data_IF_863081769835
#
_entry.id   IF_863081769835
#
_cell.length_a   1.000
_cell.length_b   1.000
_cell.length_c   1.000
_cell.angle_alpha   90.00
_cell.angle_beta   90.00
_cell.angle_gamma   90.00
#
_symmetry.space_group_name_H-M   'P 1'
#
loop_
_entity.id
_entity.type
_entity.pdbx_description
1 polymer ?
#
# COMPACT_ATOMS: atom_id res chain seq x y z
N UNK A 1 16.07 4.04 -26.06
CA UNK A 1 17.10 4.15 -25.97
C UNK A 1 17.44 2.23 -25.62
N UNK A 2 18.07 2.09 -26.83
CA UNK A 2 18.32 -0.18 -26.41
C UNK A 2 18.77 -0.33 -25.17
N UNK A 3 19.02 0.24 -24.76
CA UNK A 3 19.68 -0.27 -23.55
C UNK A 3 19.20 0.15 -21.94
N UNK A 4 18.28 1.09 -22.26
CA UNK A 4 17.58 1.44 -20.83
C UNK A 4 16.17 1.64 -21.59
N UNK A 5 15.44 1.78 -19.83
CA UNK A 5 13.88 2.14 -20.33
C UNK A 5 13.10 2.61 -19.14
N UNK A 6 12.14 3.74 -18.96
CA UNK A 6 11.68 4.08 -18.15
C UNK A 6 10.50 4.17 -18.26
N UNK A 7 9.97 3.25 -16.80
CA UNK A 7 8.38 3.06 -16.97
C UNK A 7 7.30 4.19 -16.15
N UNK A 8 6.91 4.95 -16.38
CA UNK A 8 5.60 5.60 -15.29
C UNK A 8 4.22 4.57 -14.94
N UNK A 9 4.19 4.69 -14.38
CA UNK A 9 2.46 4.40 -13.64
C UNK A 9 1.69 5.37 -13.15
N UNK A 10 0.81 5.75 -13.47
CA UNK A 10 -0.31 6.47 -11.91
C UNK A 10 -1.81 5.62 -11.97
N UNK A 11 -1.92 5.42 -10.98
CA UNK A 11 -3.09 4.65 -10.70
C UNK A 11 -4.03 5.37 -9.94
N UNK A 12 -4.77 6.17 -10.18
CA UNK A 12 -6.28 6.74 -9.68
C UNK A 12 -7.54 6.18 -9.49
N UNK A 13 -7.69 5.83 -8.30
CA UNK A 13 -9.31 5.45 -7.84
C UNK A 13 -9.81 6.70 -7.07
N UNK A 14 -11.12 6.83 -7.37
CA UNK A 14 -12.18 7.66 -6.00
C UNK A 14 -13.66 6.93 -6.36
N UNK A 15 -14.27 6.09 -5.01
CA UNK A 15 -15.19 5.74 -5.25
C UNK A 15 -16.29 6.39 -4.34
N UNK A 16 -17.65 6.55 -4.37
CA UNK A 16 -18.22 6.74 -4.09
C UNK A 16 -19.78 5.80 -4.00
N UNK A 17 -20.24 5.66 -2.92
CA UNK A 17 -21.64 4.73 -2.66
C UNK A 17 -22.26 5.35 -2.27
N UNK A 18 -23.83 5.47 -2.27
CA UNK A 18 -25.04 6.02 -1.89
C UNK A 18 -26.30 5.21 -1.90
N UNK A 19 -26.39 4.51 -0.51
CA UNK A 19 -27.72 3.67 -0.18
C UNK A 19 -29.07 4.29 0.22
N UNK A 20 -29.85 4.04 -0.89
CA UNK A 20 -31.37 5.09 -0.52
C UNK A 20 -31.28 6.65 -0.75
N UNK A 21 -32.21 7.08 -1.12
CA UNK A 21 -32.45 8.57 -1.64
C UNK A 21 -32.02 9.43 -0.33
N UNK A 22 -32.00 9.05 0.83
CA UNK A 22 -31.93 10.30 1.54
C UNK A 22 -30.21 10.01 2.33
N UNK A 23 -29.97 9.20 2.05
CA UNK A 23 -28.30 8.77 2.32
C UNK A 23 -26.86 9.51 2.14
N UNK A 24 -26.04 10.16 2.96
CA UNK A 24 -24.69 10.31 2.04
C UNK A 24 -24.14 10.00 1.73
N UNK A 25 -23.30 10.13 0.97
CA UNK A 25 -22.05 9.87 -0.24
C UNK A 25 -21.27 8.90 1.04
N UNK A 26 -20.89 7.67 1.08
CA UNK A 26 -19.79 6.83 1.30
C UNK A 26 -18.65 6.82 0.85
N UNK A 27 -17.39 6.93 0.75
CA UNK A 27 -16.27 7.23 0.45
C UNK A 27 -15.91 5.35 0.60
N UNK A 28 -15.82 4.51 -1.04
CA UNK A 28 -15.71 3.54 -0.79
C UNK A 28 -14.06 3.19 -1.43
N UNK A 29 -13.72 4.27 -2.19
CA UNK A 29 -12.40 4.12 -2.44
C UNK A 29 -11.84 5.39 -2.28
N UNK A 30 -10.50 5.23 -2.55
CA UNK A 30 -9.33 7.09 -2.80
C UNK A 30 -8.12 6.38 -2.80
N UNK A 31 -7.61 6.63 -3.85
CA UNK A 31 -6.14 6.19 -4.01
C UNK A 31 -5.41 7.51 -5.31
N UNK A 32 -4.87 7.44 -4.56
CA UNK A 32 -2.91 7.90 -5.45
C UNK A 32 -2.10 7.16 -5.74
N UNK A 33 -1.78 6.21 -6.77
CA UNK A 33 -0.09 5.69 -6.58
C UNK A 33 0.45 5.78 -7.74
N UNK A 34 1.29 6.50 -7.52
CA UNK A 34 2.27 6.79 -8.59
C UNK A 34 3.87 6.11 -8.65
N UNK A 35 3.94 5.55 -9.79
CA UNK A 35 5.46 4.64 -9.47
C UNK A 35 6.23 5.19 -10.98
N UNK A 36 7.29 5.47 -10.74
CA UNK A 36 8.66 5.57 -11.67
C UNK A 36 9.85 4.48 -11.70
N UNK A 37 10.14 3.93 -12.68
CA UNK A 37 11.28 3.02 -12.53
C UNK A 37 12.18 3.32 -14.04
N UNK A 38 12.89 3.53 -13.45
CA UNK A 38 14.27 3.26 -14.51
C UNK A 38 15.09 2.40 -14.34
N UNK A 39 15.17 1.61 -15.21
CA UNK A 39 16.14 0.68 -15.66
C UNK A 39 17.05 0.57 -17.04
N UNK A 40 18.55 -0.23 -16.54
CA UNK A 40 19.46 -0.01 -17.63
C UNK A 40 20.08 -1.13 -17.72
N UNK A 41 20.21 -1.88 -18.99
CA UNK A 41 20.29 -3.11 -18.97
C UNK A 41 22.20 -3.59 -18.50
N UNK A 42 21.97 -4.67 -17.60
CA UNK A 42 22.98 -5.11 -17.23
C UNK A 42 23.54 -6.50 -17.55
N UNK A 43 22.62 -7.07 -18.02
CA UNK A 43 22.98 -8.89 -19.11
C UNK A 43 21.55 -9.13 -19.71
N UNK A 44 21.65 -10.31 -19.83
CA UNK A 44 20.40 -11.01 -20.87
C UNK A 44 18.96 -10.21 -20.39
N UNK A 45 18.69 -10.52 -19.20
CA UNK A 45 17.74 -10.79 -18.24
C UNK A 45 17.32 -9.80 -17.01
N UNK A 46 18.64 -9.12 -16.50
CA UNK A 46 19.22 -8.10 -15.42
C UNK A 46 19.23 -6.89 -16.03
N UNK A 47 19.08 -5.89 -14.97
CA UNK A 47 18.93 -4.63 -15.44
C UNK A 47 18.93 -3.88 -14.04
N UNK A 48 20.14 -2.84 -13.95
CA UNK A 48 20.39 -2.08 -13.47
C UNK A 48 18.89 -1.07 -13.09
N UNK A 49 18.26 -1.29 -11.57
CA UNK A 49 17.07 -0.38 -11.71
C UNK A 49 17.42 0.60 -9.86
N UNK A 50 16.45 1.87 -10.63
CA UNK A 50 15.80 2.61 -9.53
C UNK A 50 14.25 3.04 -9.43
N UNK A 51 13.65 2.77 -8.23
CA UNK A 51 12.44 3.33 -8.41
C UNK A 51 11.65 3.91 -7.52
N UNK A 52 10.74 4.89 -7.80
CA UNK A 52 10.54 5.89 -6.65
C UNK A 52 8.88 5.14 -7.20
N UNK A 53 8.07 5.52 -5.52
CA UNK A 53 6.79 4.95 -5.46
C UNK A 53 6.36 6.18 -4.68
N UNK A 54 5.40 6.77 -4.77
CA UNK A 54 4.17 7.27 -3.90
C UNK A 54 2.64 7.25 -4.05
N UNK A 55 2.64 7.02 -2.74
CA UNK A 55 0.88 6.96 -2.22
C UNK A 55 0.21 7.37 -1.41
N UNK A 56 -0.77 8.13 -2.06
CA UNK A 56 -1.58 8.82 -0.49
C UNK A 56 -3.13 8.68 -1.67
N UNK A 57 -3.65 9.25 -0.84
CA UNK A 57 -5.44 9.46 -1.20
C UNK A 57 -5.81 10.85 -0.75
N UNK A 58 -6.61 11.51 -1.49
CA UNK A 58 -7.35 12.76 -1.79
C UNK A 58 -7.87 13.25 -1.34
N UNK A 59 -9.10 12.65 -0.15
CA UNK A 59 -9.76 13.68 0.68
C UNK A 59 -10.14 12.89 1.98
N UNK A 60 -10.79 13.57 2.69
CA UNK A 60 -10.50 12.91 4.44
C UNK A 60 -11.64 11.41 4.03
N UNK A 61 -11.64 10.28 5.18
CA UNK A 61 -11.69 9.47 5.24
C UNK A 61 -12.09 9.06 6.68
N UNK A 62 -13.40 8.65 6.62
CA UNK A 62 -13.85 8.36 7.86
C UNK A 62 -14.56 6.52 8.41
N UNK A 63 -14.65 6.24 9.48
CA UNK A 63 -15.30 5.27 9.95
C UNK A 63 -16.48 4.81 9.78
N UNK A 64 -17.49 5.17 9.09
CA UNK A 64 -19.22 4.88 9.22
C UNK A 64 -19.80 4.14 9.96
N UNK A 65 -20.47 4.25 10.35
CA UNK A 65 -21.53 5.83 10.56
C UNK A 65 -20.75 6.64 11.11
N UNK A 66 -19.99 6.86 11.53
CA UNK A 66 -19.07 7.97 11.97
C UNK A 66 -18.86 8.87 11.02
N UNK A 67 -19.25 9.42 10.40
CA UNK A 67 -18.15 10.64 9.96
C UNK A 67 -17.75 12.13 10.18
N UNK A 68 -17.80 11.90 11.87
CA UNK A 68 -17.27 13.34 12.42
C UNK A 68 -15.56 13.13 12.82
N UNK A 69 -15.38 11.69 12.76
CA UNK A 69 -14.20 11.48 13.28
C UNK A 69 -13.00 11.13 11.84
N UNK A 70 -12.04 12.24 11.30
CA UNK A 70 -11.04 10.87 10.14
C UNK A 70 -10.20 10.24 10.52
N UNK A 71 -10.10 9.46 10.07
CA UNK A 71 -9.31 8.62 10.20
C UNK A 71 -8.22 8.26 8.70
N UNK A 72 -7.93 9.33 7.97
CA UNK A 72 -7.11 9.32 7.18
C UNK A 72 -7.89 11.05 6.12
N UNK A 73 -7.03 11.50 5.45
CA UNK A 73 -6.64 12.49 4.67
C UNK A 73 -5.88 12.84 3.61
N UNK A 74 -5.60 13.73 3.02
CA UNK A 74 -4.61 13.83 2.14
C UNK A 74 -3.03 13.69 2.80
N UNK A 75 -2.29 12.99 2.10
CA UNK A 75 -0.58 12.87 3.09
C UNK A 75 -1.04 12.61 4.61
N UNK A 76 -2.22 11.81 4.62
CA UNK A 76 -2.26 11.40 6.12
C UNK A 76 -3.22 10.44 5.94
N UNK A 77 -2.61 9.27 5.23
CA UNK A 77 -1.07 8.69 5.02
C UNK A 77 -0.87 9.23 3.90
N UNK A 78 0.76 8.95 4.08
CA UNK A 78 1.06 9.14 2.46
C UNK A 78 2.47 8.49 2.37
N UNK A 79 2.91 7.76 1.69
CA UNK A 79 4.12 6.66 1.99
C UNK A 79 4.85 7.06 0.27
N UNK A 80 6.07 7.56 0.46
CA UNK A 80 7.45 7.69 -0.08
C UNK A 80 8.14 6.92 -0.42
N UNK A 81 8.12 5.62 -1.41
CA UNK A 81 9.77 4.74 -1.44
C UNK A 81 10.41 4.89 -2.45
N UNK A 82 12.07 5.62 -2.48
CA UNK A 82 12.58 5.17 -2.99
C UNK A 82 13.95 3.75 -3.06
N UNK A 83 14.10 3.17 -3.71
CA UNK A 83 14.68 2.20 -4.25
C UNK A 83 15.53 1.81 -5.20
N UNK A 84 16.82 1.37 -4.83
CA UNK A 84 18.14 1.05 -5.73
C UNK A 84 18.57 -0.40 -5.52
N UNK A 85 18.29 -1.12 -6.62
CA UNK A 85 18.37 -2.43 -6.97
C UNK A 85 18.70 -3.06 -8.33
N UNK A 86 18.17 -4.19 -8.35
CA UNK A 86 18.89 -5.18 -9.82
C UNK A 86 17.27 -5.65 -10.17
N UNK A 87 15.98 -5.46 -11.26
CA UNK A 87 15.24 -5.98 -12.12
C UNK A 87 16.08 -7.25 -12.82
N UNK A 88 14.99 -8.21 -12.58
CA UNK A 88 14.87 -9.50 -13.75
C UNK A 88 13.57 -9.83 -14.28
N UNK A 89 14.15 -10.07 -15.38
CA UNK A 89 12.66 -9.86 -16.82
C UNK A 89 13.13 -11.41 -16.97
N UNK A 90 13.13 -12.53 -17.20
CA UNK A 90 13.00 -13.35 -17.53
C UNK A 90 12.37 -13.86 -19.43
N UNK A 91 11.02 -12.70 -19.00
CA UNK A 91 10.38 -13.21 -20.17
C UNK A 91 9.52 -11.75 -19.77
N UNK A 92 8.19 -11.43 -20.67
CA UNK A 92 7.41 -10.51 -20.94
C UNK A 92 6.13 -10.62 -19.72
N UNK A 93 6.10 -11.52 -19.13
CA UNK A 93 4.63 -11.88 -17.80
C UNK A 93 5.16 -12.15 -16.13
N UNK A 94 6.85 -12.33 -16.00
CA UNK A 94 7.72 -12.02 -15.15
C UNK A 94 8.35 -10.63 -14.63
N UNK A 95 8.36 -10.35 -14.06
CA UNK A 95 9.82 -9.63 -12.98
C UNK A 95 10.04 -9.37 -12.15
N UNK A 96 10.78 -9.58 -11.46
CA UNK A 96 11.57 -9.33 -10.15
C UNK A 96 12.47 -8.22 -9.73
N UNK A 97 11.89 -7.47 -9.11
CA UNK A 97 12.56 -6.35 -8.40
C UNK A 97 13.25 -6.44 -7.19
N UNK A 98 14.54 -6.95 -6.61
CA UNK A 98 15.21 -6.83 -5.50
C UNK A 98 15.75 -5.57 -5.37
N UNK A 99 15.90 -5.02 -4.21
CA UNK A 99 16.47 -3.70 -4.10
C UNK A 99 17.05 -3.42 -2.41
N UNK A 100 18.33 -4.27 -2.12
CA UNK A 100 19.21 -4.17 -0.91
C UNK A 100 19.28 -2.77 -0.33
N UNK A 101 18.80 -1.90 -0.84
CA UNK A 101 19.04 -0.37 -0.60
C UNK A 101 17.79 0.49 -1.02
N UNK A 102 16.78 0.76 -0.19
CA UNK A 102 15.56 1.47 -0.23
C UNK A 102 15.22 2.01 1.01
N UNK A 103 14.96 3.10 0.81
CA UNK A 103 14.53 4.13 2.20
C UNK A 103 12.64 4.04 2.14
N UNK A 104 11.85 3.94 3.16
CA UNK A 104 10.55 4.50 3.04
C UNK A 104 10.04 5.35 3.44
N UNK A 105 9.74 5.85 3.68
CA UNK A 105 8.66 7.70 4.50
C UNK A 105 7.52 7.61 4.27
N UNK A 106 6.65 7.50 5.55
CA UNK A 106 5.93 7.64 5.94
C UNK A 106 5.27 9.01 6.66
N UNK A 107 4.42 9.62 5.81
CA UNK A 107 4.15 10.76 6.13
C UNK A 107 2.81 10.89 6.62
N UNK A 108 1.95 11.54 7.97
CA UNK A 108 1.08 11.78 8.76
C UNK A 108 1.24 12.89 9.21
N UNK A 109 0.41 14.09 7.60
CA UNK A 109 0.33 15.30 7.94
C UNK A 109 -0.72 15.88 8.64
N UNK A 110 -1.61 15.04 9.38
CA UNK A 110 -2.87 15.25 10.54
C UNK A 110 -2.17 15.39 12.01
N UNK A 111 -2.19 16.46 12.70
CA UNK A 111 -1.52 16.45 14.10
C UNK A 111 -2.08 14.97 14.98
N UNK A 112 -3.51 15.26 14.73
CA UNK A 112 -4.61 14.11 15.94
C UNK A 112 -4.23 12.93 15.36
N UNK A 113 -4.12 12.60 13.87
CA UNK A 113 -3.86 10.60 13.56
C UNK A 113 -1.92 10.92 14.02
N UNK A 114 -1.23 11.83 14.22
CA UNK A 114 -0.18 11.46 14.33
C UNK A 114 -0.03 11.47 15.90
N UNK A 115 -0.82 12.32 16.67
CA UNK A 115 -0.69 11.86 18.00
C UNK A 115 -1.38 10.36 18.49
N UNK A 116 -2.22 9.93 17.73
CA UNK A 116 -2.58 8.51 17.81
C UNK A 116 -1.91 7.54 17.45
N UNK A 117 -0.63 7.79 16.72
CA UNK A 117 0.42 6.63 16.72
C UNK A 117 -0.15 6.20 14.93
N UNK A 118 -1.07 6.60 14.21
CA UNK A 118 -1.62 6.43 12.95
C UNK A 118 -0.74 6.23 11.97
N UNK A 119 -0.84 5.19 11.31
CA UNK A 119 -0.21 4.67 10.24
C UNK A 119 1.05 4.35 10.74
N UNK A 120 1.42 4.04 11.75
CA UNK A 120 3.04 3.18 12.42
C UNK A 120 3.91 4.82 12.48
N UNK A 121 3.60 5.74 12.83
CA UNK A 121 4.54 7.00 13.32
C UNK A 121 4.27 6.96 14.66
N UNK A 122 6.04 8.37 15.34
CA UNK A 122 5.84 7.69 16.68
C UNK A 122 4.57 8.37 17.24
N UNK A 123 3.21 7.66 18.42
CA UNK A 123 2.35 8.67 19.15
C UNK A 123 2.76 9.67 20.04
N UNK A 124 1.99 10.60 20.61
CA UNK A 124 2.17 11.56 21.23
C UNK A 124 3.05 11.13 22.67
N UNK A 125 3.56 11.43 23.72
CA UNK A 125 3.66 11.36 25.16
C UNK A 125 3.34 12.09 25.97
N UNK A 126 2.70 11.38 26.65
CA UNK A 126 1.84 12.47 28.42
C UNK A 126 2.12 11.78 29.75
N UNK A 127 2.55 12.76 30.44
CA UNK A 127 2.50 12.26 31.93
C UNK A 127 1.68 11.62 32.29
N UNK A 128 1.84 11.45 33.66
CA UNK A 128 0.86 10.01 34.88
C UNK A 128 -0.48 10.88 35.09
N UNK A 129 -0.54 12.59 34.72
CA UNK A 129 -1.77 13.37 34.93
C UNK A 129 -2.45 13.60 33.57
N UNK A 130 -2.08 12.86 32.43
CA UNK A 130 -2.59 13.03 31.66
C UNK A 130 -2.20 14.40 30.37
N UNK A 131 -1.44 14.58 30.57
CA UNK A 131 -0.87 16.12 30.15
C UNK A 131 0.02 15.90 29.26
N UNK A 132 -0.36 16.50 28.13
CA UNK A 132 0.60 15.98 26.70
C UNK A 132 2.08 16.77 27.23
N UNK A 133 3.05 15.85 27.03
CA UNK A 133 4.38 16.33 27.41
C UNK A 133 5.37 16.81 25.50
N UNK A 134 4.80 15.50 24.48
CA UNK A 134 5.38 15.37 23.35
C UNK A 134 4.76 15.02 22.58
N UNK A 135 4.14 16.07 21.00
CA UNK A 135 3.68 15.53 19.80
C UNK A 135 3.69 14.25 19.13
N UNK A 136 3.14 13.78 18.33
CA UNK A 136 3.35 12.50 17.76
C UNK A 136 3.98 12.93 16.57
N UNK A 137 4.94 12.05 16.24
CA UNK A 137 5.90 12.40 15.03
C UNK A 137 4.92 12.38 13.98
N UNK A 138 4.98 13.51 12.83
CA UNK A 138 4.40 13.58 11.52
C UNK A 138 4.78 12.61 10.63
N UNK A 139 6.65 12.28 10.37
CA UNK A 139 7.13 11.65 9.87
C UNK A 139 7.61 10.21 10.67
N UNK A 140 8.07 9.15 9.52
CA UNK A 140 8.95 8.04 9.89
C UNK A 140 10.04 7.99 8.67
N UNK A 141 10.89 7.46 8.81
CA UNK A 141 11.48 6.89 8.04
C UNK A 141 12.13 5.67 8.45
N UNK A 142 12.56 4.52 7.41
CA UNK A 142 12.79 3.55 7.66
C UNK A 142 13.69 3.55 6.09
N UNK A 143 14.48 2.19 6.38
CA UNK A 143 15.74 1.82 5.69
C UNK A 143 15.89 0.03 5.43
N UNK A 144 15.87 -0.11 4.46
CA UNK A 144 15.34 -1.70 4.75
C UNK A 144 15.56 -2.26 2.90
N UNK A 145 15.59 -3.42 2.88
CA UNK A 145 15.13 -4.34 1.44
C UNK A 145 14.17 -4.60 1.11
N UNK A 146 13.95 -4.18 -0.34
CA UNK A 146 12.71 -4.09 -1.11
C UNK A 146 12.90 -5.22 -1.98
N UNK A 147 11.62 -5.88 -2.05
CA UNK A 147 11.22 -6.86 -3.20
C UNK A 147 9.73 -6.77 -3.84
N UNK A 148 9.51 -6.87 -4.75
CA UNK A 148 8.53 -6.56 -6.08
C UNK A 148 8.51 -6.81 -6.51
N UNK A 149 7.48 -8.38 -6.87
CA UNK A 149 7.60 -9.32 -8.25
C UNK A 149 5.97 -9.23 -8.72
N UNK A 150 6.20 -9.07 -9.72
CA UNK A 150 4.87 -8.83 -11.05
C UNK A 150 4.61 -9.91 -11.89
N UNK A 151 3.97 -10.52 -11.50
CA UNK A 151 3.53 -11.41 -12.88
C UNK A 151 1.79 -11.04 -13.58
N UNK A 152 2.14 -11.30 -14.79
CA UNK A 152 0.49 -10.63 -15.70
C UNK A 152 0.96 -11.49 -16.57
N UNK A 153 -0.10 -12.40 -17.17
CA UNK A 153 -0.03 -12.93 -18.09
C UNK A 153 -1.66 -13.50 -18.36
N UNK A 154 -2.28 -13.64 -19.93
CA UNK A 154 -3.49 -14.28 -20.45
C UNK A 154 -3.19 -15.48 -20.55
N UNK A 155 -4.32 -15.93 -20.19
CA UNK A 155 -4.56 -18.07 -20.80
C UNK A 155 -5.94 -18.01 -21.89
N UNK A 156 -5.58 -19.09 -22.22
CA UNK A 156 -6.71 -19.37 -23.15
C UNK A 156 -6.26 -18.81 -24.58
N UNK A 157 -6.60 -19.33 -25.39
CA UNK A 157 -6.20 -18.95 -27.35
C UNK A 157 -7.19 -16.98 -27.35
N UNK A 158 -8.75 -17.31 -26.61
CA UNK A 158 -9.25 -16.31 -26.72
C UNK A 158 -9.05 -15.60 -25.80
N UNK A 159 -7.73 -15.17 -24.87
CA UNK A 159 -7.69 -14.60 -23.92
C UNK A 159 -8.87 -14.14 -22.85
N UNK A 160 -9.45 -15.37 -22.66
CA UNK A 160 -11.20 -15.04 -21.93
C UNK A 160 -10.27 -14.55 -20.53
N UNK A 161 -9.46 -15.26 -19.92
CA UNK A 161 -8.61 -15.15 -18.77
C UNK A 161 -7.66 -14.25 -18.75
N UNK A 162 -7.52 -13.32 -17.66
CA UNK A 162 -5.96 -12.64 -17.38
C UNK A 162 -5.78 -13.02 -15.82
N UNK A 163 -4.58 -12.71 -15.51
CA UNK A 163 -3.97 -12.64 -14.36
C UNK A 163 -3.44 -11.48 -13.95
N UNK A 164 -2.90 -10.70 -12.89
CA UNK A 164 -2.10 -9.79 -12.60
C UNK A 164 -1.73 -10.40 -11.06
N UNK A 165 -0.68 -10.62 -10.94
CA UNK A 165 -0.38 -10.70 -9.46
C UNK A 165 0.70 -10.02 -8.88
N UNK A 166 1.12 -8.92 -7.89
CA UNK A 166 1.73 -8.00 -7.52
C UNK A 166 2.09 -8.48 -6.15
N UNK A 167 3.50 -8.55 -5.25
CA UNK A 167 3.84 -9.07 -4.13
C UNK A 167 5.01 -8.10 -4.24
N UNK A 168 4.69 -7.16 -2.93
CA UNK A 168 5.84 -6.56 -2.16
C UNK A 168 5.83 -6.91 -1.23
N UNK A 169 7.35 -7.20 -0.94
CA UNK A 169 7.63 -7.11 0.19
C UNK A 169 8.67 -6.37 0.65
N UNK A 170 8.86 -5.77 2.23
CA UNK A 170 9.81 -4.73 3.13
C UNK A 170 10.48 -5.55 3.99
N UNK A 171 11.37 -5.70 3.93
CA UNK A 171 12.09 -5.80 5.05
C UNK A 171 13.01 -4.05 6.13
N UNK A 172 12.73 -4.10 7.60
CA UNK A 172 13.55 -2.93 7.80
C UNK A 172 14.66 -2.86 8.51
N UNK A 173 15.78 -2.99 8.10
CA UNK A 173 17.25 -3.40 8.73
C UNK A 173 17.44 -2.52 9.97
N UNK A 174 16.67 -1.69 10.62
CA UNK A 174 17.24 -0.77 11.68
C UNK A 174 16.25 -1.33 12.81
N UNK A 175 15.27 -1.60 12.38
CA UNK A 175 14.58 -2.05 13.28
C UNK A 175 13.13 -3.50 13.03
N UNK A 176 13.44 -4.23 13.85
CA UNK A 176 13.04 -5.50 13.62
C UNK A 176 12.98 -6.23 12.58
N UNK A 177 13.94 -6.58 11.59
CA UNK A 177 14.78 -7.08 10.50
C UNK A 177 13.91 -8.48 10.06
N UNK A 178 13.84 -9.45 11.22
CA UNK A 178 13.01 -10.26 10.68
C UNK A 178 11.64 -10.21 10.50
N UNK A 179 11.13 -9.10 11.19
CA UNK A 179 9.91 -8.44 10.43
C UNK A 179 9.41 -8.07 8.96
N UNK A 180 8.59 -8.92 8.24
CA UNK A 180 8.27 -8.27 6.64
C UNK A 180 7.12 -8.23 6.49
N UNK A 181 7.00 -6.71 5.92
CA UNK A 181 5.81 -6.11 5.40
C UNK A 181 5.44 -6.88 4.77
N UNK A 182 4.07 -7.21 4.02
CA UNK A 182 3.78 -7.87 2.93
C UNK A 182 2.43 -7.20 2.52
N UNK A 183 2.47 -6.64 0.84
CA UNK A 183 1.43 -6.26 0.13
C UNK A 183 1.31 -7.22 -0.99
N UNK A 184 0.39 -7.89 -1.00
CA UNK A 184 -0.12 -8.52 -1.81
C UNK A 184 -1.41 -8.91 -2.75
N UNK A 185 -1.32 -8.23 -4.10
CA UNK A 185 -2.49 -7.71 -4.85
C UNK A 185 -2.54 -8.61 -5.66
N UNK A 186 -3.61 -9.37 -6.27
CA UNK A 186 -4.17 -10.33 -7.26
C UNK A 186 -5.78 -9.80 -7.65
N UNK A 187 -5.50 -9.56 -8.69
CA UNK A 187 -6.50 -9.61 -10.04
C UNK A 187 -6.05 -10.36 -10.97
N UNK A 188 -8.03 -10.95 -11.35
CA UNK A 188 -8.33 -12.00 -12.22
C UNK A 188 -9.22 -11.23 -13.12
N UNK A 189 -9.05 -11.16 -14.52
CA UNK A 189 -10.32 -10.67 -15.13
C UNK A 189 -10.90 -11.53 -15.97
N UNK A 190 -12.24 -12.33 -16.05
CA UNK A 190 -13.03 -12.93 -16.91
C UNK A 190 -13.66 -12.53 -18.06
N UNK A 191 -13.02 -12.66 -19.10
CA UNK A 191 -14.25 -12.26 -20.30
C UNK A 191 -14.65 -13.00 -20.55
N UNK A 192 -16.25 -13.28 -19.98
CA UNK A 192 -17.19 -14.24 -20.47
C UNK A 192 -18.07 -14.00 -21.53
N UNK A 193 -18.04 -13.23 -22.82
CA UNK A 193 -18.43 -12.44 -24.10
C UNK A 193 -18.27 -11.40 -24.07
N UNK A 194 -18.49 -10.72 -25.60
CA UNK A 194 -18.51 -9.13 -26.06
C UNK A 194 -19.13 -8.41 -25.27
N UNK A 195 -19.76 -8.79 -23.94
CA UNK A 195 -20.70 -7.80 -23.14
C UNK A 195 -20.34 -7.74 -21.97
N UNK A 196 -19.89 -9.28 -21.43
CA UNK A 196 -20.01 -9.65 -20.28
C UNK A 196 -18.11 -9.25 -19.70
N UNK A 197 -17.98 -8.87 -18.64
CA UNK A 197 -16.87 -9.51 -18.21
C UNK A 197 -17.03 -9.43 -16.53
N UNK A 198 -15.99 -10.12 -15.94
CA UNK A 198 -16.34 -10.06 -14.46
C UNK A 198 -14.78 -9.82 -13.70
N UNK A 199 -14.72 -9.47 -12.85
CA UNK A 199 -12.86 -8.84 -12.04
C UNK A 199 -13.20 -9.35 -10.52
N UNK A 200 -12.59 -9.90 -10.11
CA UNK A 200 -12.31 -10.52 -8.42
C UNK A 200 -10.83 -9.94 -8.36
N UNK A 201 -10.75 -8.79 -7.39
CA UNK A 201 -9.54 -8.19 -7.35
C UNK A 201 -9.52 -9.05 -5.67
N UNK A 202 -8.50 -9.28 -4.94
CA UNK A 202 -7.91 -9.27 -3.39
C UNK A 202 -6.51 -8.86 -3.37
N UNK A 203 -6.45 -7.86 -1.88
CA UNK A 203 -5.53 -7.22 -1.56
C UNK A 203 -5.71 -7.97 0.08
N UNK A 204 -4.13 -8.56 0.03
CA UNK A 204 -3.55 -8.75 1.46
C UNK A 204 -2.38 -7.89 1.99
N UNK A 205 -2.78 -7.59 2.84
CA UNK A 205 -1.63 -6.74 3.58
C UNK A 205 -1.16 -7.20 5.32
N UNK A 206 -0.01 -6.89 5.30
CA UNK A 206 0.71 -7.21 6.44
C UNK A 206 1.37 -6.09 7.21
N UNK A 207 1.78 -5.47 7.92
CA UNK A 207 2.77 -4.49 8.68
C UNK A 207 2.87 -4.74 9.86
N UNK A 208 3.85 -5.41 10.43
CA UNK A 208 4.31 -5.60 11.98
C UNK A 208 4.10 -3.88 12.70
N UNK A 209 4.04 -2.78 11.98
CA UNK A 209 4.02 -1.45 12.44
C UNK A 209 2.87 -1.02 12.51
N UNK A 210 1.95 -1.47 12.33
CA UNK A 210 0.66 -1.03 12.18
C UNK A 210 -0.20 -2.27 13.06
N UNK A 211 -0.93 -1.47 14.05
CA UNK A 211 -1.57 -1.77 15.11
C UNK A 211 -2.97 -1.62 14.61
N UNK A 212 -3.64 -2.41 14.99
CA UNK A 212 -5.28 -2.82 14.55
C UNK A 212 -5.73 -3.23 16.02
N UNK A 213 -6.79 -2.08 16.50
CA UNK A 213 -7.66 -2.53 17.28
C UNK A 213 -8.97 -3.83 16.88
N UNK A 214 -8.49 -5.01 17.93
CA UNK A 214 -9.53 -5.86 17.77
C UNK A 214 -10.26 -6.41 18.89
N UNK A 215 -11.48 -6.81 18.26
CA UNK A 215 -12.94 -7.42 19.38
C UNK A 215 -12.90 -8.06 18.83
N UNK A 216 -12.53 -9.13 20.07
CA UNK A 216 -12.53 -10.98 19.87
C UNK A 216 -13.95 -11.40 20.08
N UNK A 217 -14.57 -10.37 20.64
CA UNK A 217 -15.93 -11.41 21.09
C UNK A 217 -17.31 -10.38 20.07
N UNK A 218 -16.74 -9.36 19.32
CA UNK A 218 -17.94 -8.74 18.95
C UNK A 218 -18.60 -8.09 19.64
N UNK A 219 -18.40 -7.39 20.85
CA UNK A 219 -19.13 -7.28 21.80
C UNK A 219 -18.95 -5.14 21.76
N UNK A 220 -18.26 -4.43 20.53
CA UNK A 220 -18.17 -3.46 20.55
C UNK A 220 -16.67 -2.58 21.08
N UNK A 221 -16.19 -3.88 22.26
CA UNK A 221 -15.17 -3.06 22.79
C UNK A 221 -13.78 -3.82 22.25
N UNK A 222 -12.37 -2.85 22.05
CA UNK A 222 -11.59 -3.80 21.92
C UNK A 222 -10.71 -4.50 22.93
N UNK A 223 -10.74 -5.42 22.55
CA UNK A 223 -10.19 -6.75 23.58
C UNK A 223 -8.42 -6.46 23.45
N UNK A 224 -8.16 -6.16 22.42
CA UNK A 224 -6.47 -5.86 22.09
C UNK A 224 -5.99 -4.86 20.95
N UNK A 225 -4.89 -4.76 21.11
CA UNK A 225 -4.28 -4.34 19.73
C UNK A 225 -2.66 -5.01 19.28
N UNK A 226 -2.94 -4.84 18.19
CA UNK A 226 -2.00 -5.79 17.56
C UNK A 226 -1.57 -5.57 15.94
N UNK A 227 -0.43 -6.15 15.56
CA UNK A 227 -0.14 -6.32 14.05
C UNK A 227 -1.09 -7.30 13.34
N UNK A 228 -1.90 -6.84 12.20
CA UNK A 228 -2.69 -8.49 11.72
C UNK A 228 -2.59 -8.42 10.46
N UNK A 229 -3.17 -9.29 9.75
CA UNK A 229 -2.71 -9.66 8.33
C UNK A 229 -4.14 -8.74 7.77
N UNK A 230 -4.76 -8.07 7.11
CA UNK A 230 -5.90 -7.73 6.35
C UNK A 230 -6.24 -8.32 4.87
N UNK A 231 -7.14 -8.57 4.53
CA UNK A 231 -7.42 -9.58 3.40
C UNK A 231 -8.72 -8.40 2.87
N UNK A 232 -8.61 -7.95 1.82
CA UNK A 232 -10.12 -7.22 1.07
C UNK A 232 -10.31 -8.01 -0.22
#
# INVERSE_FOLDING_TARGET
>A
NKNSAWDNLLDLGYGLLQQGKNNKFIKTDDKIDFTSKYGRNASKHWYYAALINFKTQMTPGYNYPNDSVEISTFLAPAYLLGALGMDYKPNSHFSAFIAPATAKVTIVNQQLLADAGAFGVDPASYDNSGTLLEHGKKVRNEFGGYVRMVYNNTFFQDKSVSLLSKLDLFSNYVHNPQNIDVSWETIFGFKVNKYIAATLSTHLLYDDDIMIAVDNNNDGVVDATGPRTQFK
#
